data_IF_646893510073
#
_entry.id   IF_646893510073
#
_cell.length_a   1.000
_cell.length_b   1.000
_cell.length_c   1.000
_cell.angle_alpha   90.00
_cell.angle_beta   90.00
_cell.angle_gamma   90.00
#
_symmetry.space_group_name_H-M   'P 1'
#
loop_
_entity.id
_entity.type
_entity.pdbx_description
1 polymer ?
#
# COMPACT_ATOMS: atom_id res chain seq x y z
N UNK A 1 -27.47 2.54 4.47
CA UNK A 1 -26.40 1.55 5.51
C UNK A 1 -25.54 2.76 5.87
N UNK A 2 -25.28 3.09 7.11
CA UNK A 2 -24.32 4.21 7.32
C UNK A 2 -22.85 4.12 7.09
N UNK A 3 -22.60 3.95 5.77
CA UNK A 3 -21.14 3.21 5.23
C UNK A 3 -19.86 4.71 5.34
N UNK A 4 -20.37 6.13 6.58
CA UNK A 4 -19.09 6.42 6.58
C UNK A 4 -18.22 6.21 7.96
N UNK A 5 -19.60 5.05 9.21
CA UNK A 5 -18.98 4.57 10.46
C UNK A 5 -17.90 2.98 9.42
N UNK A 6 -18.50 2.48 8.70
CA UNK A 6 -17.42 1.86 8.37
C UNK A 6 -16.39 1.95 7.46
N UNK A 7 -16.13 3.28 6.96
CA UNK A 7 -14.77 3.95 6.57
C UNK A 7 -14.32 4.21 7.79
N UNK A 8 -14.48 4.96 8.57
CA UNK A 8 -13.94 5.28 9.65
C UNK A 8 -12.93 4.03 10.23
N UNK A 9 -14.26 3.02 10.90
CA UNK A 9 -13.58 1.55 11.46
C UNK A 9 -12.62 1.30 10.51
N UNK A 10 -12.44 1.27 9.32
CA UNK A 10 -11.59 0.72 7.93
C UNK A 10 -10.40 1.65 8.44
N UNK A 11 -10.35 2.79 8.58
CA UNK A 11 -9.12 3.84 8.96
C UNK A 11 -8.45 3.45 10.57
N UNK A 12 -9.50 3.83 11.12
CA UNK A 12 -8.98 2.50 12.47
C UNK A 12 -8.36 2.14 12.35
N UNK A 13 -8.88 0.55 12.15
CA UNK A 13 -8.26 -0.58 12.03
C UNK A 13 -7.00 -0.45 11.07
N UNK A 14 -7.04 0.08 9.66
CA UNK A 14 -5.57 -0.31 8.78
C UNK A 14 -4.60 1.16 9.17
N UNK A 15 -4.88 2.11 10.01
CA UNK A 15 -3.49 3.10 10.56
C UNK A 15 -3.25 2.20 12.02
N UNK A 16 -4.20 1.93 12.82
CA UNK A 16 -3.12 1.19 14.09
C UNK A 16 -2.47 0.32 13.05
N UNK A 17 -2.57 -0.79 12.19
CA UNK A 17 -1.37 -1.77 11.97
C UNK A 17 -0.50 -0.85 10.99
N UNK A 18 -1.09 -0.10 10.12
CA UNK A 18 0.07 1.18 9.17
C UNK A 18 1.15 1.50 10.43
N UNK A 19 0.58 1.79 11.53
CA UNK A 19 1.53 2.34 12.67
C UNK A 19 2.41 1.53 13.26
N UNK A 20 2.02 0.44 13.81
CA UNK A 20 2.76 -0.94 14.11
C UNK A 20 3.54 -1.14 13.34
N UNK A 21 3.41 -1.60 11.72
CA UNK A 21 4.28 -2.22 10.90
C UNK A 21 4.93 -1.62 10.26
N UNK A 22 4.73 -0.27 9.75
CA UNK A 22 5.45 0.75 8.70
C UNK A 22 4.75 0.47 7.85
N UNK A 23 3.85 -0.69 7.03
CA UNK A 23 3.85 -1.03 5.89
C UNK A 23 3.27 -0.03 5.12
N UNK A 24 2.01 0.72 5.85
CA UNK A 24 1.63 1.90 4.94
C UNK A 24 -0.22 1.74 4.89
N UNK A 25 -0.31 0.21 5.32
CA UNK A 25 -1.82 -0.16 5.25
C UNK A 25 -2.43 -0.36 4.25
N UNK A 26 -1.95 -0.10 3.17
CA UNK A 26 -2.85 -0.61 1.69
C UNK A 26 -3.17 -1.96 1.78
N UNK A 27 -2.35 -2.91 1.78
CA UNK A 27 -2.50 -4.52 1.97
C UNK A 27 -4.16 -4.57 2.81
N UNK A 28 -4.26 -3.77 3.46
CA UNK A 28 -5.95 -4.32 4.44
C UNK A 28 -6.64 -3.73 3.72
N UNK A 29 -6.47 -1.83 3.07
CA UNK A 29 -7.28 -1.31 2.54
C UNK A 29 -8.24 -2.05 1.64
N UNK A 30 -6.98 -2.67 0.77
CA UNK A 30 -7.54 -3.03 -1.14
C UNK A 30 -8.79 -4.53 -0.96
N UNK A 31 -8.48 -5.24 0.01
CA UNK A 31 -9.49 -6.33 -0.16
C UNK A 31 -10.25 -5.48 0.72
N UNK A 32 -10.71 -5.24 2.12
CA UNK A 32 -11.76 -4.55 2.78
C UNK A 32 -12.46 -3.47 1.97
N UNK A 33 -11.91 -2.54 1.07
CA UNK A 33 -12.56 -1.43 0.44
C UNK A 33 -13.34 -2.04 -0.77
N UNK A 34 -13.07 -2.97 -1.46
CA UNK A 34 -12.82 -3.81 -2.61
C UNK A 34 -14.73 -4.52 -2.03
N UNK A 35 -14.49 -5.53 -0.79
CA UNK A 35 -15.10 -5.93 -0.11
C UNK A 35 -16.88 -4.97 -0.07
N UNK A 36 -16.36 -3.69 0.71
CA UNK A 36 -17.03 -3.03 0.53
C UNK A 36 -17.89 -1.94 -0.51
N UNK A 37 -17.29 -1.85 -1.35
CA UNK A 37 -17.92 -1.76 -2.44
C UNK A 37 -18.39 -2.62 -3.56
N UNK A 38 -18.58 -3.53 -3.17
CA UNK A 38 -19.31 -4.22 -3.77
C UNK A 38 -20.76 -4.45 -3.27
N UNK A 39 -20.50 -4.35 -1.94
CA UNK A 39 -21.83 -4.37 -1.19
C UNK A 39 -22.21 -3.34 -1.21
N UNK A 40 -22.56 -1.82 -2.13
CA UNK A 40 -22.65 -0.75 -2.06
C UNK A 40 -23.54 -0.62 -3.39
N UNK A 41 -24.74 -0.50 -3.70
CA UNK A 41 -25.19 0.08 -4.48
C UNK A 41 -24.68 1.10 -5.51
N UNK A 42 -24.44 1.12 -6.86
CA UNK A 42 -24.27 2.52 -7.74
C UNK A 42 -22.76 1.57 -8.07
N UNK A 43 -22.18 0.74 -7.17
CA UNK A 43 -20.80 0.86 -7.70
C UNK A 43 -20.50 -0.74 -8.51
N UNK A 44 -20.23 -0.15 -9.71
CA UNK A 44 -19.72 -1.19 -10.90
C UNK A 44 -18.92 -2.61 -10.84
N UNK A 45 -19.64 -3.34 -10.39
CA UNK A 45 -18.80 -4.64 -9.96
C UNK A 45 -17.52 -4.83 -10.64
N UNK A 46 -17.41 -4.56 -11.72
CA UNK A 46 -16.23 -4.75 -12.45
C UNK A 46 -15.48 -3.73 -12.44
N UNK A 47 -15.70 -2.53 -11.80
CA UNK A 47 -14.22 -1.52 -11.73
C UNK A 47 -14.14 -1.47 -9.82
N UNK A 48 -14.91 -2.39 -9.23
CA UNK A 48 -14.88 -2.25 -7.77
C UNK A 48 -13.22 -2.36 -6.88
N UNK A 49 -12.69 -3.00 -7.74
CA UNK A 49 -11.18 -3.28 -7.64
C UNK A 49 -10.42 -2.15 -7.73
N UNK A 50 -10.02 -1.44 -8.87
CA UNK A 50 -9.35 -0.31 -9.39
C UNK A 50 -9.81 0.92 -8.58
N UNK A 51 -11.21 0.69 -8.25
CA UNK A 51 -11.56 1.83 -7.00
C UNK A 51 -10.83 1.64 -5.66
N UNK A 52 -10.80 0.36 -5.31
CA UNK A 52 -10.46 0.13 -4.12
C UNK A 52 -8.77 0.31 -4.02
N UNK A 53 -7.94 -0.02 -5.70
CA UNK A 53 -6.70 0.14 -5.57
C UNK A 53 -6.37 1.94 -5.29
N UNK A 54 -7.25 2.22 -6.36
CA UNK A 54 -6.91 3.99 -6.32
C UNK A 54 -7.34 4.72 -5.34
N UNK A 55 -8.36 4.40 -4.53
CA UNK A 55 -9.05 5.05 -2.69
C UNK A 55 -7.90 4.60 -2.25
N UNK A 56 -7.00 3.44 -2.17
CA UNK A 56 -6.32 3.40 -1.09
C UNK A 56 -4.64 3.94 -1.48
N UNK A 57 -4.48 3.98 -2.90
CA UNK A 57 -3.24 4.83 -3.26
C UNK A 57 -3.47 6.21 -2.87
N UNK A 58 -4.35 6.84 -3.05
CA UNK A 58 -4.82 8.32 -2.84
C UNK A 58 -4.83 8.33 -1.13
N UNK A 59 -5.42 7.16 -0.07
CA UNK A 59 -5.01 7.28 1.17
C UNK A 59 -4.06 7.37 1.40
N UNK A 60 -2.71 6.21 1.17
CA UNK A 60 -1.33 5.77 1.32
C UNK A 60 -0.50 7.35 1.26
N UNK A 61 -1.49 8.01 0.04
CA UNK A 61 -0.36 9.42 0.00
C UNK A 61 -0.42 10.15 1.41
N UNK A 62 -1.35 10.24 2.35
CA UNK A 62 -1.59 10.98 3.77
C UNK A 62 -0.82 10.01 4.79
N UNK A 63 -0.77 9.28 4.53
CA UNK A 63 -0.06 8.18 5.87
C UNK A 63 0.96 8.15 5.51
N UNK A 64 2.08 8.12 4.18
CA UNK A 64 3.12 8.04 4.00
C UNK A 64 3.73 9.62 4.29
N UNK A 65 2.75 10.57 3.92
CA UNK A 65 3.22 11.88 4.50
C UNK A 65 3.44 11.94 5.79
N UNK A 66 2.63 11.92 6.59
CA UNK A 66 3.03 11.29 8.22
C UNK A 66 3.97 10.69 8.16
N UNK A 67 4.13 9.24 8.30
CA UNK A 67 5.60 8.20 8.04
C UNK A 67 6.56 9.20 7.92
N UNK A 68 6.47 9.70 7.20
CA UNK A 68 8.17 10.41 6.21
C UNK A 68 8.33 11.15 7.19
N UNK A 69 7.50 12.23 7.70
CA UNK A 69 7.69 13.23 8.69
C UNK A 69 8.09 12.85 10.20
N UNK A 70 7.46 11.92 10.55
CA UNK A 70 8.34 11.15 11.70
C UNK A 70 9.71 10.62 11.87
N UNK A 71 10.12 9.43 10.31
CA UNK A 71 11.13 9.26 10.46
C UNK A 71 12.30 10.16 10.61
N UNK A 72 11.94 11.51 8.97
CA UNK A 72 12.67 12.70 9.47
C UNK A 72 13.26 13.15 10.71
N UNK A 73 12.44 13.23 11.52
CA UNK A 73 12.83 14.02 12.67
C UNK A 73 13.91 13.11 13.05
N UNK A 74 13.83 11.70 13.29
CA UNK A 74 14.42 10.48 13.61
C UNK A 74 15.84 10.69 12.71
N UNK A 75 15.94 11.29 12.02
CA UNK A 75 17.00 11.13 10.93
C UNK A 75 17.45 9.83 10.43
N UNK A 76 16.40 8.83 10.40
CA UNK A 76 16.37 7.68 9.88
C UNK A 76 16.45 7.64 8.18
N UNK A 77 16.31 8.36 7.51
CA UNK A 77 15.97 8.76 5.89
C UNK A 77 17.17 9.08 5.27
N UNK A 78 17.01 8.22 4.43
CA UNK A 78 18.49 8.26 3.65
C UNK A 78 18.14 9.02 2.35
N UNK A 79 18.40 10.26 2.59
CA UNK A 79 17.52 11.21 1.21
C UNK A 79 18.38 10.92 0.11
N UNK A 80 19.78 10.35 -0.18
CA UNK A 80 20.05 9.97 -1.04
C UNK A 80 19.66 8.71 -2.29
N UNK A 81 19.35 8.33 -1.56
CA UNK A 81 18.91 6.54 -1.82
C UNK A 81 17.18 7.37 -2.55
N UNK A 82 16.97 7.86 -1.43
CA UNK A 82 15.35 8.08 -2.18
C UNK A 82 15.43 9.25 -3.46
N UNK A 83 16.43 10.06 -3.17
CA UNK A 83 17.03 10.64 -5.20
C UNK A 83 17.03 9.99 -5.48
N UNK A 84 17.68 8.61 -5.70
CA UNK A 84 18.40 7.97 -7.01
C UNK A 84 17.32 6.99 -6.92
N UNK A 85 16.44 6.11 -6.01
CA UNK A 85 15.36 5.13 -6.40
C UNK A 85 14.09 6.12 -7.03
N UNK A 86 13.75 7.29 -6.42
CA UNK A 86 11.98 8.23 -6.95
C UNK A 86 12.17 8.12 -7.88
N UNK A 87 13.22 8.38 -9.56
CA UNK A 87 12.67 8.45 -10.80
C UNK A 87 12.37 7.11 -11.08
N UNK A 88 13.00 5.93 -10.85
CA UNK A 88 12.40 4.53 -11.26
C UNK A 88 10.78 4.44 -10.97
N UNK A 89 11.01 4.42 -9.66
CA UNK A 89 9.48 4.46 -8.96
C UNK A 89 8.47 5.30 -9.65
N UNK A 90 8.56 6.32 -10.06
CA UNK A 90 7.47 7.03 -10.56
C UNK A 90 7.30 6.54 -11.89
N UNK A 91 8.30 6.26 -12.90
CA UNK A 91 8.36 5.63 -14.34
C UNK A 91 7.73 4.29 -13.96
N UNK A 92 7.93 3.24 -13.07
CA UNK A 92 7.17 2.23 -12.93
C UNK A 92 5.92 2.14 -12.15
N UNK A 93 5.66 3.11 -11.29
CA UNK A 93 4.27 3.47 -10.85
C UNK A 93 3.02 3.75 -12.17
N UNK A 94 3.92 4.50 -12.40
CA UNK A 94 2.97 5.19 -14.16
C UNK A 94 2.67 3.79 -15.24
N UNK A 95 3.91 2.53 -15.50
CA UNK A 95 3.75 1.53 -16.04
C UNK A 95 2.72 0.30 -15.14
N UNK A 96 2.58 0.81 -14.07
CA UNK A 96 2.11 -0.45 -13.25
C UNK A 96 0.56 0.01 -13.12
N UNK A 97 0.15 1.62 -13.36
CA UNK A 97 -1.34 1.61 -13.04
C UNK A 97 -2.17 1.44 -14.59
N UNK A 98 -0.96 2.01 -15.86
CA UNK A 98 -1.22 1.74 -17.29
C UNK A 98 -1.52 -0.10 -17.40
N UNK A 99 -0.63 -0.40 -17.03
CA UNK A 99 -1.07 -2.03 -17.05
C UNK A 99 -2.37 -2.52 -15.88
N UNK A 100 -2.72 -1.76 -15.11
CA UNK A 100 -3.50 -2.26 -14.59
C UNK A 100 -5.32 -1.52 -15.08
N UNK A 101 -4.68 -0.47 -15.32
CA UNK A 101 -5.73 0.10 -16.07
C UNK A 101 -6.64 -0.65 -17.67
N UNK A 102 -5.75 -1.68 -18.05
CA UNK A 102 -6.13 -2.33 -18.71
C UNK A 102 -6.11 -3.58 -18.75
N UNK A 103 -5.91 -4.16 -17.15
CA UNK A 103 -6.26 -5.49 -16.92
C UNK A 103 -8.07 -6.11 -16.16
N UNK A 104 -8.44 -7.08 -16.57
CA UNK A 104 -9.64 -6.76 -15.44
C UNK A 104 -9.45 -7.17 -14.55
N UNK A 105 -10.66 -6.78 -13.37
CA UNK A 105 -10.50 -7.07 -12.36
C UNK A 105 -10.36 -8.07 -11.56
N UNK A 106 -11.05 -9.80 -12.49
CA UNK A 106 -10.57 -10.84 -12.12
C UNK A 106 -8.79 -11.04 -11.87
N UNK A 107 -8.50 -11.15 -13.17
CA UNK A 107 -7.05 -11.59 -12.84
C UNK A 107 -6.13 -10.53 -12.28
N UNK A 108 -6.44 -9.19 -12.26
CA UNK A 108 -5.63 -8.21 -11.06
C UNK A 108 -6.11 -8.91 -10.10
N UNK A 109 -6.95 -9.14 -9.27
CA UNK A 109 -7.49 -9.46 -8.03
C UNK A 109 -6.62 -11.07 -7.61
N UNK A 110 -6.79 -11.80 -8.81
CA UNK A 110 -5.85 -12.92 -8.40
C UNK A 110 -4.56 -12.54 -8.05
N UNK A 111 -3.84 -11.77 -8.83
CA UNK A 111 -2.06 -11.00 -8.63
C UNK A 111 -2.00 -10.26 -7.09
N UNK A 112 -3.43 -9.67 -7.17
CA UNK A 112 -2.95 -8.67 -5.61
C UNK A 112 -3.12 -10.18 -4.75
N UNK A 113 -3.72 -10.79 -4.81
CA UNK A 113 -3.72 -11.71 -3.88
C UNK A 113 -2.64 -13.04 -3.30
N UNK A 114 -1.80 -13.59 -5.04
CA UNK A 114 -1.04 -14.43 -4.87
C UNK A 114 0.16 -13.31 -4.08
N UNK A 115 0.19 -12.16 -4.08
CA UNK A 115 1.17 -11.41 -3.79
C UNK A 115 0.73 -11.36 -2.32
N UNK A 116 -0.25 -10.99 -1.91
CA UNK A 116 -0.50 -11.15 -0.73
C UNK A 116 0.03 -12.07 0.43
N UNK A 117 -0.22 -13.25 -0.36
CA UNK A 117 -0.12 -14.60 0.49
C UNK A 117 1.51 -14.82 0.23
N UNK A 118 2.07 -14.57 -0.72
CA UNK A 118 3.48 -14.39 -0.77
C UNK A 118 4.14 -13.68 0.66
N UNK A 119 3.78 -12.35 0.56
CA UNK A 119 4.16 -11.34 1.59
C UNK A 119 3.18 -11.67 3.12
N UNK A 120 2.38 -12.46 3.31
CA UNK A 120 2.02 -13.25 4.62
C UNK A 120 3.02 -14.34 4.61
N UNK A 121 3.44 -15.02 4.06
CA UNK A 121 4.34 -16.27 4.34
C UNK A 121 5.91 -15.70 4.74
N UNK A 122 6.11 -14.84 4.04
CA UNK A 122 7.40 -14.36 4.42
C UNK A 122 7.24 -13.57 5.72
N UNK A 123 6.36 -13.20 6.08
CA UNK A 123 6.03 -12.58 7.40
C UNK A 123 5.86 -13.34 8.74
N UNK A 124 5.36 -14.76 8.29
CA UNK A 124 5.13 -15.36 9.22
C UNK A 124 6.33 -16.47 9.43
N UNK A 125 7.33 -16.85 8.30
CA UNK A 125 8.53 -17.32 8.52
C UNK A 125 9.94 -16.36 8.81
N UNK A 126 9.13 -15.08 9.21
CA UNK A 126 10.60 -14.12 9.27
C UNK A 126 11.68 -14.16 8.48
N UNK A 127 11.28 -14.05 7.13
CA UNK A 127 12.44 -14.14 6.29
C UNK A 127 13.12 -12.88 6.15
N UNK A 128 14.57 -12.63 6.59
CA UNK A 128 15.01 -11.93 6.56
C UNK A 128 16.34 -12.10 5.48
N UNK A 129 16.43 -11.21 4.37
CA UNK A 129 17.11 -11.07 3.55
C UNK A 129 19.11 -10.92 4.01
N UNK A 130 20.00 -12.05 3.94
CA UNK A 130 21.19 -11.64 4.59
C UNK A 130 21.71 -10.65 3.38
N UNK A 131 22.18 -9.72 4.34
CA UNK A 131 22.94 -8.53 3.76
C UNK A 131 24.26 -9.17 3.15
N UNK A 132 24.49 -8.90 1.86
CA UNK A 132 25.31 -9.93 1.32
C UNK A 132 25.63 -8.89 -0.36
N UNK A 133 25.13 -7.79 -0.63
CA UNK A 133 25.34 -7.12 -1.51
C UNK A 133 25.46 -5.18 -0.89
N UNK A 134 26.58 -3.98 -1.63
CA UNK A 134 26.12 -2.96 -1.94
C UNK A 134 24.95 -2.38 -2.46
N UNK A 135 24.77 -1.14 -2.35
CA UNK A 135 23.76 -0.27 -3.02
C UNK A 135 24.04 -0.50 -4.18
N UNK A 136 23.32 -1.38 -5.61
CA UNK A 136 24.27 -0.67 -6.99
C UNK A 136 23.95 0.78 -6.75
N UNK A 137 25.04 0.87 -8.40
CA UNK A 137 24.85 1.99 -8.90
C UNK A 137 23.78 3.02 -9.14
N UNK A 138 23.47 3.94 -10.11
CA UNK A 138 22.44 4.53 -10.36
C UNK A 138 21.20 4.12 -10.99
N UNK A 139 21.98 3.60 -12.16
CA UNK A 139 21.18 2.86 -13.37
C UNK A 139 20.39 1.37 -12.46
N UNK A 140 20.90 0.89 -11.43
CA UNK A 140 20.44 -0.38 -10.58
C UNK A 140 19.41 0.30 -9.66
N UNK A 141 19.67 1.28 -9.32
CA UNK A 141 18.35 2.10 -8.46
C UNK A 141 17.37 2.26 -9.32
N UNK A 142 17.67 2.52 -10.02
CA UNK A 142 16.44 3.13 -11.32
C UNK A 142 15.63 2.08 -11.82
N UNK A 143 16.55 0.79 -12.20
CA UNK A 143 15.74 -0.16 -12.46
C UNK A 143 15.17 -0.67 -10.77
N UNK A 144 15.63 -0.98 -10.08
CA UNK A 144 15.21 -1.58 -8.99
C UNK A 144 13.67 -0.75 -8.90
N UNK A 145 13.55 0.35 -8.60
CA UNK A 145 12.94 1.47 -8.24
C UNK A 145 11.29 1.44 -9.27
N UNK A 146 11.92 1.04 -10.56
CA UNK A 146 11.19 0.90 -11.58
C UNK A 146 10.10 -0.46 -11.28
N UNK A 147 10.82 -1.54 -11.07
CA UNK A 147 9.93 -2.64 -10.41
C UNK A 147 9.28 -2.57 -9.00
N UNK A 148 9.88 -1.98 -8.37
CA UNK A 148 9.24 -1.42 -6.65
C UNK A 148 7.86 -1.03 -7.00
N UNK A 149 8.36 0.43 -7.70
CA UNK A 149 6.75 1.13 -8.19
C UNK A 149 6.07 0.26 -9.02
N UNK A 150 5.66 -0.17 -9.86
CA UNK A 150 4.95 -1.26 -10.84
C UNK A 150 4.25 -2.01 -9.98
N UNK A 151 4.68 -2.85 -9.00
CA UNK A 151 4.43 -3.62 -8.23
C UNK A 151 3.67 -3.20 -7.08
N UNK A 152 4.36 -1.88 -6.75
CA UNK A 152 3.45 -1.52 -5.78
C UNK A 152 2.28 -0.82 -6.09
N UNK A 153 2.37 -0.53 -7.70
CA UNK A 153 0.92 0.44 -7.93
C UNK A 153 0.23 -0.53 -8.12
N UNK A 154 0.04 -1.98 -8.30
CA UNK A 154 -0.94 -3.05 -8.94
C UNK A 154 -1.28 -3.29 -7.78
N UNK A 155 -0.52 -3.52 -6.69
CA UNK A 155 -1.28 -4.16 -5.10
C UNK A 155 -1.37 -2.76 -3.98
N UNK A 156 -0.96 -1.68 -4.39
CA UNK A 156 -2.06 -0.66 -3.60
C UNK A 156 -0.59 -0.68 -2.33
N UNK A 157 0.30 -0.55 -2.46
CA UNK A 157 0.91 -0.53 -1.21
C UNK A 157 1.90 0.38 -0.91
N UNK A 158 2.40 1.36 0.03
CA UNK A 158 3.31 1.97 0.48
C UNK A 158 4.78 1.74 0.34
N UNK A 159 5.65 1.02 -0.43
CA UNK A 159 6.66 0.35 -0.88
C UNK A 159 7.51 -0.04 0.52
N UNK A 160 6.87 -0.49 1.72
CA UNK A 160 7.64 -0.55 2.80
C UNK A 160 7.79 -2.60 2.65
N UNK A 161 6.59 -3.16 2.08
CA UNK A 161 7.07 -4.60 2.18
C UNK A 161 7.98 -4.95 0.67
N UNK A 162 8.47 -4.21 0.16
CA UNK A 162 9.44 -4.08 -1.12
C UNK A 162 10.67 -3.49 -0.98
N UNK A 163 10.69 -2.03 -0.44
CA UNK A 163 11.78 -1.64 0.36
C UNK A 163 12.70 -1.93 1.23
N UNK A 164 11.88 -2.37 2.47
CA UNK A 164 13.08 -2.75 3.15
C UNK A 164 13.71 -4.14 3.07
N UNK A 165 13.20 -5.47 2.43
CA UNK A 165 13.96 -6.16 2.21
C UNK A 165 15.23 -5.97 1.20
N UNK A 166 15.03 -5.27 0.10
CA UNK A 166 16.23 -4.59 -0.81
C UNK A 166 17.28 -3.77 -0.41
N UNK A 167 16.66 -2.48 0.49
CA UNK A 167 17.83 -2.02 1.27
C UNK A 167 18.37 -2.79 2.42
N UNK A 168 18.05 -3.80 3.18
CA UNK A 168 18.11 -4.57 4.38
C UNK A 168 19.34 -5.40 3.18
N UNK A 169 18.79 -6.07 2.19
CA UNK A 169 19.83 -7.19 1.40
C UNK A 169 20.89 -5.99 0.93
N UNK A 170 20.83 -4.85 0.82
CA UNK A 170 22.27 -4.12 0.22
C UNK A 170 22.64 -3.37 1.22
N UNK A 171 22.71 -4.20 2.68
CA UNK A 171 23.53 -3.88 3.89
C UNK A 171 22.99 -2.98 4.64
N UNK A 172 22.27 -1.81 4.16
CA UNK A 172 21.11 -0.47 4.97
C UNK A 172 20.52 -1.41 6.59
N UNK A 173 21.56 -0.62 7.31
CA UNK A 173 20.46 -0.90 9.02
C UNK A 173 19.39 -0.96 8.89
N UNK A 174 18.19 -1.61 9.14
CA UNK A 174 16.72 -1.89 9.10
C UNK A 174 16.44 -0.65 9.73
N UNK A 175 16.80 0.40 10.41
CA UNK A 175 15.98 1.81 11.24
C UNK A 175 16.15 2.27 9.76
N UNK A 176 17.14 2.66 9.44
CA UNK A 176 17.64 3.58 8.09
C UNK A 176 16.48 2.92 6.62
N UNK A 177 16.45 1.33 6.44
CA UNK A 177 15.86 0.94 5.34
C UNK A 177 14.01 1.13 5.68
N UNK A 178 13.42 1.51 6.97
CA UNK A 178 12.63 1.39 7.16
C UNK A 178 11.97 3.21 7.23
N UNK A 179 12.66 3.97 7.76
CA UNK A 179 12.93 5.29 7.58
C UNK A 179 12.65 5.53 5.75
N UNK A 180 13.93 5.35 5.17
CA UNK A 180 14.34 5.27 3.71
C UNK A 180 12.56 4.91 2.70
N UNK A 181 12.47 4.26 3.15
CA UNK A 181 11.08 3.21 2.94
C UNK A 181 9.53 3.80 2.89
N UNK A 182 9.19 4.64 4.31
CA UNK A 182 8.14 5.19 4.37
C UNK A 182 8.41 6.63 3.36
N UNK A 183 9.94 7.52 3.18
CA UNK A 183 9.84 8.52 2.03
C UNK A 183 9.04 8.14 0.85
N UNK A 184 9.89 7.17 0.35
CA UNK A 184 9.51 6.48 -0.81
C UNK A 184 8.26 6.01 -0.96
N UNK A 185 7.63 5.56 -0.05
CA UNK A 185 6.13 5.14 0.03
C UNK A 185 5.14 6.44 -0.65
N UNK A 186 6.10 7.91 -0.37
CA UNK A 186 5.33 8.94 -1.20
C UNK A 186 5.08 9.17 -2.56
N UNK A 187 6.36 9.15 -3.23
CA UNK A 187 6.60 9.16 -4.47
C UNK A 187 5.52 7.79 -5.00
N UNK A 188 5.28 6.87 -4.54
CA UNK A 188 4.66 5.52 -4.89
C UNK A 188 3.13 5.94 -4.71
N UNK A 189 2.86 6.83 -3.78
CA UNK A 189 1.40 6.99 -3.67
C UNK A 189 1.13 8.46 -4.91
N UNK A 190 1.96 9.14 -4.60
CA UNK A 190 1.71 10.01 -5.67
C UNK A 190 1.35 9.21 -7.14
N UNK A 191 2.54 8.69 -7.69
CA UNK A 191 2.41 8.04 -9.06
C UNK A 191 1.41 7.06 -9.23
N UNK A 192 1.30 6.54 -8.17
CA UNK A 192 -0.18 5.53 -7.99
C UNK A 192 -1.98 6.50 -7.95
N UNK A 193 -1.71 7.22 -7.35
CA UNK A 193 -3.22 7.86 -7.12
C UNK A 193 -2.93 8.57 -8.37
N UNK A 194 -2.24 9.11 -9.19
CA UNK A 194 -2.20 10.43 -10.27
C UNK A 194 -3.01 9.18 -11.67
N UNK A 195 -1.76 7.85 -11.26
CA UNK A 195 -2.32 7.10 -12.59
C UNK A 195 -3.86 6.40 -12.46
N UNK A 196 -3.89 5.97 -11.37
CA UNK A 196 -5.71 5.44 -11.22
C UNK A 196 -6.83 6.83 -11.22
N UNK A 197 -6.29 7.95 -11.18
CA UNK A 197 -7.33 9.22 -11.31
C UNK A 197 -6.81 9.31 -12.95
N UNK A 198 -5.60 9.08 -13.83
CA UNK A 198 -5.61 9.19 -15.17
C UNK A 198 -6.57 8.09 -16.21
N UNK A 199 -6.32 6.64 -15.59
CA UNK A 199 -7.29 5.50 -16.22
C UNK A 199 -8.55 5.53 -16.02
N UNK A 200 -9.05 6.37 -14.53
CA UNK A 200 -10.74 6.04 -14.52
C UNK A 200 -11.35 7.80 -14.77
N UNK A 201 -10.46 8.36 -15.37
CA UNK A 201 -11.07 9.66 -15.83
C UNK A 201 -12.37 9.91 -16.81
N UNK A 202 -12.34 9.42 -17.81
CA UNK A 202 -13.67 8.79 -18.40
C UNK A 202 -14.22 8.03 -18.54
N UNK A 203 -13.92 7.29 -17.27
CA UNK A 203 -14.37 5.79 -17.13
C UNK A 203 -16.01 5.94 -17.18
N UNK A 204 -17.21 5.66 -18.22
CA UNK A 204 -18.68 5.19 -17.70
C UNK A 204 -19.20 4.73 -16.91
N UNK A 205 -19.97 5.26 -15.66
CA UNK A 205 -20.46 5.00 -14.77
C UNK A 205 -19.91 4.13 -13.63
N UNK A 206 -19.09 5.22 -12.80
CA UNK A 206 -18.49 5.15 -11.83
C UNK A 206 -19.36 6.15 -10.71
N UNK A 207 -18.61 5.90 -9.46
CA UNK A 207 -19.77 6.20 -8.27
C UNK A 207 -20.00 7.91 -8.47
N UNK A 208 -20.78 8.59 -8.08
CA UNK A 208 -20.70 9.59 -7.83
C UNK A 208 -19.90 10.66 -6.65
N UNK A 209 -19.03 11.52 -6.88
CA UNK A 209 -17.87 11.76 -6.00
C UNK A 209 -16.75 11.15 -6.06
N UNK A 210 -16.83 10.23 -7.04
CA UNK A 210 -15.35 9.77 -7.90
C UNK A 210 -14.10 10.51 -8.85
N UNK A 211 -13.31 10.40 -8.48
CA UNK A 211 -11.96 11.27 -9.44
C UNK A 211 -11.38 10.31 -10.07
N UNK A 212 -11.61 9.54 -11.15
CA UNK A 212 -11.07 8.64 -11.40
C UNK A 212 -11.27 7.62 -10.96
N UNK A 213 -10.74 6.62 -10.28
CA UNK A 213 -10.83 5.77 -9.08
C UNK A 213 -10.71 6.31 -7.90
N UNK A 214 -10.37 6.82 -7.90
CA UNK A 214 -10.33 7.63 -6.58
C UNK A 214 -11.88 8.16 -6.05
N UNK A 215 -12.10 6.99 -4.64
CA UNK A 215 -13.30 7.50 -4.43
C UNK A 215 -13.57 8.30 -2.95
N UNK A 216 -13.89 9.64 -3.23
CA UNK A 216 -13.35 10.99 -2.55
C UNK A 216 -14.51 10.67 -1.34
N UNK A 217 -15.78 10.16 -1.13
CA UNK A 217 -16.45 9.41 0.21
C UNK A 217 -15.51 8.85 0.93
N UNK A 218 -15.10 7.94 0.54
CA UNK A 218 -14.23 6.48 1.53
C UNK A 218 -13.11 7.58 1.90
N UNK A 219 -12.52 8.12 1.00
CA UNK A 219 -10.66 9.07 1.57
C UNK A 219 -11.23 10.21 2.64
N UNK A 220 -12.61 10.47 2.52
CA UNK A 220 -12.48 11.76 3.78
C UNK A 220 -12.58 11.80 5.00
N UNK A 221 -13.66 10.10 5.49
CA UNK A 221 -13.57 9.22 6.51
C UNK A 221 -12.93 8.42 6.23
N UNK A 222 -11.51 7.91 5.64
CA UNK A 222 -10.37 6.88 6.28
C UNK A 222 -9.25 7.61 6.26
N UNK A 223 -9.19 8.54 5.55
CA UNK A 223 -7.58 9.12 5.91
C UNK A 223 -7.71 9.77 7.62
N UNK A 224 -8.19 10.59 7.93
CA UNK A 224 -8.34 11.27 9.17
C UNK A 224 -8.41 10.25 10.58
N UNK A 225 -9.19 8.94 9.99
CA UNK A 225 -9.37 8.33 10.95
C UNK A 225 -8.44 7.47 11.43
N UNK A 226 -7.19 7.03 9.94
CA UNK A 226 -6.11 6.41 9.81
C UNK A 226 -5.10 7.15 10.85
N UNK A 227 -5.14 8.72 10.49
CA UNK A 227 -4.10 9.44 11.20
C UNK A 227 -3.76 9.67 12.42
N UNK A 228 -5.29 9.87 12.68
CA UNK A 228 -5.49 9.69 14.12
C UNK A 228 -4.98 8.71 15.14
N UNK A 229 -5.30 7.23 14.55
CA UNK A 229 -4.96 6.14 15.58
C UNK A 229 -3.67 5.52 15.49
N UNK A 230 -3.00 6.36 14.18
CA UNK A 230 -1.48 5.21 13.75
C UNK A 230 -0.68 6.04 14.73
N UNK A 231 -0.61 7.12 15.65
CA UNK A 231 0.84 7.10 16.93
C UNK A 231 -0.16 6.16 18.06
N UNK A 232 -0.84 5.91 18.05
CA UNK A 232 -1.22 4.68 18.80
C UNK A 232 -0.86 3.22 18.52
N UNK A 233 -0.73 2.86 17.27
CA UNK A 233 0.08 1.90 16.23
C UNK A 233 1.39 1.27 16.75
N UNK A 234 2.05 2.63 16.60
CA UNK A 234 3.54 2.89 16.80
C UNK A 234 3.44 2.52 18.68
N UNK A 235 3.17 3.24 19.46
CA UNK A 235 3.28 3.13 20.60
C UNK A 235 3.34 1.33 21.20
N UNK A 236 2.43 1.01 20.41
CA UNK A 236 1.98 -0.61 20.64
C UNK A 236 3.26 -0.95 20.36
N UNK A 237 3.27 -0.95 19.15
CA UNK A 237 4.27 -1.95 18.81
C UNK A 237 6.47 -1.97 19.44
N UNK A 238 6.28 -1.01 20.08
CA UNK A 238 7.35 -1.47 21.27
C UNK A 238 6.86 -1.93 22.50
N UNK A 239 5.44 -2.12 22.65
CA UNK A 239 5.32 -3.29 23.77
C UNK A 239 5.01 -4.99 23.60
N UNK A 240 4.99 -4.56 22.05
CA UNK A 240 4.50 -7.03 21.61
C UNK A 240 5.71 -7.05 20.89
N UNK A 241 5.63 -8.62 20.80
CA UNK A 241 6.68 -8.73 19.75
C UNK A 241 6.61 -8.58 18.97
N UNK A 242 7.74 -8.24 17.88
CA UNK A 242 7.22 -8.32 16.51
C UNK A 242 6.81 -9.20 15.77
N UNK A 243 7.46 -10.32 16.10
CA UNK A 243 7.26 -11.68 15.87
C UNK A 243 5.52 -12.02 15.49
N UNK A 244 5.10 -11.36 17.24
CA UNK A 244 3.47 -11.72 17.25
C UNK A 244 2.74 -10.56 16.35
N UNK A 245 2.86 -9.43 16.31
CA UNK A 245 2.60 -8.63 15.72
C UNK A 245 2.29 -9.00 13.98
N UNK A 246 3.38 -9.23 13.30
CA UNK A 246 3.86 -9.47 12.17
C UNK A 246 2.59 -11.17 11.51
N UNK A 247 2.66 -12.43 12.92
CA UNK A 247 1.95 -13.28 12.11
C UNK A 247 0.38 -12.69 12.31
N UNK A 248 -0.28 -12.47 13.68
CA UNK A 248 -1.40 -11.62 13.41
C UNK A 248 -1.52 -10.66 12.30
N UNK A 249 -0.74 -9.88 11.70
CA UNK A 249 -0.95 -9.27 10.52
C UNK A 249 -1.03 -10.43 9.32
N UNK A 250 -0.31 -11.47 8.93
CA UNK A 250 -0.02 -12.03 8.24
C UNK A 250 -1.42 -12.50 7.77
N UNK A 251 -2.28 -13.34 9.77
CA UNK A 251 -3.38 -14.30 9.33
C UNK A 251 -4.72 -13.61 9.05
N UNK A 252 -4.41 -12.14 9.66
CA UNK A 252 -5.53 -11.05 8.86
C UNK A 252 -5.67 -11.03 7.33
N UNK A 253 -4.14 -10.84 6.75
CA UNK A 253 -4.24 -10.57 5.50
C UNK A 253 -4.53 -11.75 4.40
N UNK A 254 -4.10 -13.03 4.65
CA UNK A 254 -4.87 -14.30 4.59
C UNK A 254 -6.78 -14.29 4.18
N UNK A 255 -6.85 -13.77 5.25
CA UNK A 255 -8.16 -14.06 5.87
C UNK A 255 -8.53 -13.28 4.94
N UNK A 256 -8.56 -11.66 4.85
CA UNK A 256 -8.92 -11.03 3.98
C UNK A 256 -8.85 -11.46 2.45
N UNK A 257 -7.81 -11.80 1.76
CA UNK A 257 -7.57 -12.03 0.41
C UNK A 257 -8.56 -13.52 0.10
N UNK A 258 -8.81 -14.55 1.27
CA UNK A 258 -9.41 -15.30 1.04
C UNK A 258 -10.96 -15.03 1.03
N UNK A 259 -11.37 -14.07 1.32
CA UNK A 259 -12.76 -13.70 2.02
C UNK A 259 -12.62 -12.51 0.31
N UNK A 260 -11.76 -11.95 -0.08
CA UNK A 260 -12.22 -11.43 -1.53
C UNK A 260 -12.27 -12.39 -2.49
N UNK A 261 -11.48 -13.56 -2.89
CA UNK A 261 -11.70 -14.32 -3.73
C UNK A 261 -13.07 -14.91 -3.86
N UNK A 262 -13.56 -15.07 -2.48
CA UNK A 262 -15.44 -15.43 -2.82
C UNK A 262 -16.07 -14.74 -2.98
N UNK A 263 -15.89 -13.40 -2.59
CA UNK A 263 -17.13 -12.28 -3.48
C UNK A 263 -16.42 -12.41 -4.63
N UNK A 264 -15.50 -12.67 -5.23
CA UNK A 264 -15.40 -12.19 -7.02
C UNK A 264 -15.63 -14.14 -6.99
N UNK A 265 -15.83 -14.77 -6.88
CA UNK A 265 -16.21 -16.14 -7.67
C UNK A 265 -17.63 -16.51 -7.62
N UNK A 266 -18.81 -15.57 -6.62
CA UNK A 266 -20.07 -15.61 -6.37
C UNK A 266 -20.53 -14.46 -7.13
#
# INVERSE_FOLDING_TARGET
MLWWLAYIALGLFTGLFAGMLGIGGGLLMVPTLTMMFAAQAGFPATEVLHLALGTSMAAILFTSLASLRAHHQHQAVLWKVVGQITPGILAGTLIGTLFAGSVPSRPLALFFMVFVCVVAVQMILDLKPKASRELPGAFGVFGVGTCIGALSALVAIGGGSLTVPFLTWCNVRVQHAIGTSAAVGFPIAIGGSLGYIFNGWEHPGLPPWSVGYVYLPALLWLVPSSMLIAPLGARLAHRLPVATLKRLFAAILILLAAKMMWGLSV
#
